data_IF_157145431493
#
_entry.id   IF_157145431493
#
_cell.length_a   1.000
_cell.length_b   1.000
_cell.length_c   1.000
_cell.angle_alpha   90.00
_cell.angle_beta   90.00
_cell.angle_gamma   90.00
#
_symmetry.space_group_name_H-M   'P 1'
#
loop_
_entity.id
_entity.type
_entity.pdbx_description
1 polymer ?
#
# COMPACT_ATOMS: atom_id res chain seq x y z
N UNK A 1 -8.87 5.59 18.50
CA UNK A 1 -8.16 7.33 18.70
C UNK A 1 -7.98 7.81 17.40
N UNK A 2 -8.61 9.40 17.23
CA UNK A 2 -7.58 10.05 15.93
C UNK A 2 -6.45 10.81 15.85
N UNK A 3 -6.07 10.56 14.93
CA UNK A 3 -4.20 10.95 14.92
C UNK A 3 -4.16 12.34 15.71
N UNK A 4 -4.38 13.08 15.88
CA UNK A 4 -4.30 14.66 16.83
C UNK A 4 -4.38 14.34 18.27
N UNK A 5 -5.68 13.18 18.80
CA UNK A 5 -5.67 12.44 20.03
C UNK A 5 -4.72 11.57 20.23
N UNK A 6 -3.76 11.37 19.43
CA UNK A 6 -2.87 9.38 19.86
C UNK A 6 -2.04 9.72 20.60
N UNK A 7 -1.52 11.20 20.46
CA UNK A 7 -0.35 11.41 22.19
C UNK A 7 -1.03 11.47 23.45
N UNK A 8 -1.60 12.05 23.30
CA UNK A 8 -2.68 12.15 24.43
C UNK A 8 -3.51 10.51 25.26
N UNK A 9 -3.99 10.05 24.14
CA UNK A 9 -4.52 8.73 23.98
C UNK A 9 -3.40 7.96 24.94
N UNK A 10 -2.11 7.73 24.65
CA UNK A 10 -0.84 7.37 24.50
C UNK A 10 -0.28 7.50 26.36
N UNK A 11 -0.49 8.46 26.50
CA UNK A 11 -0.12 9.04 27.78
C UNK A 11 -0.77 8.48 28.84
N UNK A 12 -2.41 8.53 28.86
CA UNK A 12 -3.50 7.87 29.90
C UNK A 12 -3.26 6.70 29.84
N UNK A 13 -2.80 5.40 28.99
CA UNK A 13 -2.65 4.08 29.21
C UNK A 13 -1.36 3.77 30.63
N UNK A 14 -1.45 2.97 31.32
CA UNK A 14 -1.22 1.98 32.40
C UNK A 14 0.48 1.80 31.92
N UNK A 15 0.05 0.84 30.78
CA UNK A 15 1.57 0.94 30.32
C UNK A 15 1.24 1.18 28.65
N UNK A 16 2.56 0.90 28.08
CA UNK A 16 2.63 0.81 26.72
C UNK A 16 1.99 0.12 25.57
N UNK A 17 1.61 0.35 24.56
CA UNK A 17 0.68 -0.98 23.72
C UNK A 17 1.92 -1.63 23.37
N UNK A 18 1.78 -2.54 22.78
CA UNK A 18 2.48 -4.14 22.44
C UNK A 18 2.89 -3.55 21.05
N UNK A 19 1.41 -2.79 19.90
CA UNK A 19 1.48 -2.64 19.05
C UNK A 19 0.36 -1.63 18.27
N UNK A 20 1.03 -0.89 17.60
CA UNK A 20 -0.33 0.24 17.14
C UNK A 20 -0.73 0.26 15.93
N UNK A 21 -2.06 -0.05 15.92
CA UNK A 21 -2.76 -0.31 14.35
C UNK A 21 -3.62 0.84 13.74
N UNK A 22 -3.56 1.15 12.63
CA UNK A 22 -3.76 2.57 11.76
C UNK A 22 -4.20 2.33 10.77
N UNK A 23 -4.76 3.21 9.99
CA UNK A 23 -4.89 3.42 8.58
C UNK A 23 -3.21 3.85 7.85
N UNK A 24 -3.17 2.85 6.72
CA UNK A 24 -2.10 3.20 5.83
C UNK A 24 -1.88 4.61 5.49
N UNK A 25 -2.70 5.58 5.41
CA UNK A 25 -3.17 6.83 4.81
C UNK A 25 -2.24 7.83 5.72
N UNK A 26 -2.12 8.05 7.00
CA UNK A 26 -1.68 8.25 8.37
C UNK A 26 -0.36 7.67 8.71
N UNK A 27 0.08 6.85 7.79
CA UNK A 27 1.38 6.12 8.85
C UNK A 27 2.18 7.42 9.22
N UNK A 28 3.02 8.19 8.21
CA UNK A 28 3.96 9.20 8.73
C UNK A 28 3.46 10.04 9.89
N UNK A 29 2.38 10.53 9.91
CA UNK A 29 1.66 11.54 10.72
C UNK A 29 1.93 10.25 12.42
N UNK A 30 1.62 8.90 12.27
CA UNK A 30 1.75 8.05 13.46
C UNK A 30 2.91 8.10 13.78
N UNK A 31 3.74 7.28 12.50
CA UNK A 31 5.05 7.24 13.16
C UNK A 31 6.05 8.53 13.86
N UNK A 32 5.46 9.51 13.13
CA UNK A 32 6.13 11.01 14.07
C UNK A 32 5.63 11.15 15.39
N UNK A 33 4.82 10.53 15.87
CA UNK A 33 4.05 10.58 17.25
C UNK A 33 4.36 9.66 18.11
N UNK A 34 4.42 8.17 17.47
CA UNK A 34 4.71 6.73 18.41
C UNK A 34 6.11 6.79 18.17
N UNK A 35 6.28 6.67 20.04
CA UNK A 35 8.08 6.13 20.00
C UNK A 35 8.57 4.52 19.66
N UNK A 36 9.34 4.29 19.17
CA UNK A 36 10.11 3.79 18.17
C UNK A 36 10.37 2.24 18.94
N UNK A 37 10.11 2.38 20.13
CA UNK A 37 10.12 0.41 21.06
C UNK A 37 8.50 0.23 20.23
N UNK A 38 7.20 0.80 20.60
CA UNK A 38 5.60 0.41 20.05
C UNK A 38 6.19 -0.11 18.74
N UNK A 39 5.51 -1.60 18.43
CA UNK A 39 5.33 -1.87 16.91
C UNK A 39 4.20 -1.06 16.27
N UNK A 40 4.58 -0.92 14.81
CA UNK A 40 3.55 -0.23 14.23
C UNK A 40 3.24 -1.41 13.14
N UNK A 41 1.69 -0.99 12.77
CA UNK A 41 1.11 -1.61 11.60
C UNK A 41 0.39 -1.06 11.01
N UNK A 42 -1.09 -1.18 9.68
CA UNK A 42 -2.05 -1.04 9.69
C UNK A 42 -2.95 -1.93 8.81
N UNK A 43 -3.88 -1.86 8.84
CA UNK A 43 -5.01 -2.69 8.74
C UNK A 43 -4.96 -3.32 7.21
N UNK A 44 -3.82 -2.41 6.21
CA UNK A 44 -3.54 -2.69 5.01
C UNK A 44 -2.68 -3.31 4.51
N UNK A 45 -1.46 -3.82 5.72
CA UNK A 45 -0.46 -4.40 5.82
C UNK A 45 -1.06 -5.87 6.42
N UNK A 46 -1.64 -6.06 7.63
CA UNK A 46 -2.42 -6.94 7.76
C UNK A 46 -3.37 -7.90 6.84
N UNK A 47 -3.81 -7.31 6.08
CA UNK A 47 -5.00 -7.77 5.04
C UNK A 47 -3.84 -7.89 3.77
N UNK A 48 -2.56 -7.42 3.99
CA UNK A 48 -1.63 -8.01 2.88
C UNK A 48 -1.19 -9.23 2.69
N UNK A 49 -0.94 -9.51 4.37
CA UNK A 49 -0.35 -10.91 4.68
C UNK A 49 -1.67 -11.99 5.13
N UNK A 50 -2.60 -11.73 5.61
CA UNK A 50 -3.83 -12.65 5.34
C UNK A 50 -4.41 -12.76 4.12
N UNK A 51 -4.16 -12.06 3.13
CA UNK A 51 -5.08 -11.94 1.67
C UNK A 51 -3.99 -12.83 0.70
N UNK A 52 -2.36 -12.20 0.86
CA UNK A 52 -1.24 -12.50 -0.01
C UNK A 52 -0.13 -13.44 0.30
N UNK A 53 0.59 -13.26 -1.01
CA UNK A 53 2.54 -13.59 -0.11
C UNK A 53 3.04 -12.02 0.37
N UNK A 54 3.38 -11.39 1.58
CA UNK A 54 3.20 -10.02 2.06
C UNK A 54 5.08 -9.91 1.61
N UNK A 55 5.82 -10.86 1.33
CA UNK A 55 7.36 -11.12 0.66
C UNK A 55 7.33 -10.60 -0.49
N UNK A 56 6.19 -11.02 -1.15
CA UNK A 56 6.28 -10.86 -2.63
C UNK A 56 5.84 -9.35 -2.88
N UNK A 57 4.86 -8.77 -2.00
CA UNK A 57 4.02 -7.31 -1.80
C UNK A 57 5.25 -6.66 -1.87
N UNK A 58 6.38 -6.66 -0.65
CA UNK A 58 7.54 -6.49 -0.01
C UNK A 58 8.45 -5.76 -1.10
N UNK A 59 9.03 -7.23 -1.73
CA UNK A 59 9.69 -7.05 -3.28
C UNK A 59 9.17 -6.14 -4.19
N UNK A 60 7.81 -6.29 -4.29
CA UNK A 60 7.16 -5.60 -5.67
C UNK A 60 7.09 -3.55 -5.23
N UNK A 61 7.08 -3.57 -3.67
CA UNK A 61 7.16 -1.98 -3.42
C UNK A 61 8.97 -1.82 -3.32
N UNK A 62 9.91 -2.47 -3.47
CA UNK A 62 11.33 -1.77 -3.59
C UNK A 62 11.31 -1.55 -5.28
N UNK A 63 10.59 -2.15 -6.07
CA UNK A 63 10.48 -1.66 -7.52
C UNK A 63 9.93 -0.20 -7.93
N UNK A 64 9.72 0.17 -6.83
CA UNK A 64 8.89 1.27 -6.69
C UNK A 64 10.30 2.63 -6.60
N UNK A 65 11.36 2.18 -6.06
CA UNK A 65 12.20 2.90 -5.79
C UNK A 65 13.06 2.58 -7.35
N UNK A 66 12.61 1.85 -8.77
CA UNK A 66 13.87 2.19 -10.12
C UNK A 66 12.32 2.49 -10.66
N UNK A 67 11.30 3.21 -10.76
CA UNK A 67 11.00 3.43 -11.96
C UNK A 67 11.56 4.86 -12.46
N UNK A 68 11.09 4.86 -13.94
CA UNK A 68 12.09 6.11 -14.61
C UNK A 68 10.85 7.12 -15.21
N UNK A 69 10.85 7.83 -15.59
CA UNK A 69 10.32 8.60 -16.65
C UNK A 69 9.43 7.84 -17.65
N UNK A 70 7.86 8.10 -17.73
CA UNK A 70 7.22 7.39 -18.91
C UNK A 70 6.57 6.10 -18.24
N UNK A 71 7.36 5.40 -17.33
CA UNK A 71 6.68 4.24 -16.88
C UNK A 71 5.09 4.20 -16.32
N UNK A 72 5.12 2.59 -16.77
CA UNK A 72 3.60 2.68 -16.68
C UNK A 72 3.17 2.07 -15.23
N UNK A 73 2.39 2.81 -14.42
CA UNK A 73 1.97 2.23 -13.51
C UNK A 73 0.41 1.90 -12.72
N UNK A 74 -0.06 0.37 -13.12
CA UNK A 74 -1.14 0.05 -13.26
C UNK A 74 -1.60 -0.10 -11.78
N UNK A 75 -2.80 1.02 -10.89
CA UNK A 75 -3.20 0.61 -9.90
C UNK A 75 -4.71 -0.19 -10.15
N UNK A 76 -4.86 -1.49 -8.94
CA UNK A 76 -6.06 -2.15 -9.27
C UNK A 76 -6.99 -2.02 -8.15
N UNK A 77 -8.13 -1.95 -8.32
CA UNK A 77 -9.15 -1.62 -7.14
C UNK A 77 -10.09 -3.34 -7.29
N UNK A 78 -10.60 -3.64 -6.32
CA UNK A 78 -11.79 -4.78 -6.82
C UNK A 78 -13.00 -4.57 -6.10
N UNK A 79 -13.25 -3.41 -5.72
CA UNK A 79 -14.71 -2.99 -5.31
C UNK A 79 -15.16 -1.54 -6.13
N UNK A 80 -16.14 -1.20 -6.16
CA UNK A 80 -16.76 0.01 -6.66
C UNK A 80 -17.12 1.23 -5.56
N UNK A 81 -16.22 1.25 -5.04
CA UNK A 81 -16.25 2.18 -3.82
C UNK A 81 -16.67 3.71 -4.55
N UNK A 82 -17.90 4.56 -4.16
CA UNK A 82 -17.66 5.98 -4.08
C UNK A 82 -16.64 6.60 -4.23
N UNK A 83 -16.09 6.98 -5.84
CA UNK A 83 -15.31 8.23 -5.76
C UNK A 83 -15.10 9.10 -4.96
N UNK A 84 -14.37 9.58 -3.74
CA UNK A 84 -14.48 10.21 -2.84
C UNK A 84 -13.43 11.59 -2.93
N UNK A 85 -13.70 12.49 -2.64
CA UNK A 85 -12.68 13.67 -2.94
C UNK A 85 -11.23 12.96 -2.73
N UNK A 86 -10.84 12.75 -1.70
CA UNK A 86 -9.28 12.73 -1.37
C UNK A 86 -8.65 10.80 -1.71
N UNK A 87 -9.63 10.13 -2.81
CA UNK A 87 -9.32 8.95 -3.23
C UNK A 87 -8.17 8.19 -2.67
N UNK A 88 -8.10 7.30 -2.55
CA UNK A 88 -6.62 7.17 -2.56
C UNK A 88 -5.63 6.22 -3.68
N UNK A 89 -6.35 5.60 -4.50
CA UNK A 89 -5.62 5.02 -5.80
C UNK A 89 -5.92 6.15 -6.95
N UNK A 90 -6.58 7.30 -6.97
CA UNK A 90 -6.49 8.40 -7.93
C UNK A 90 -6.08 9.47 -7.65
N UNK A 91 -5.74 9.88 -6.35
CA UNK A 91 -5.40 10.90 -5.71
C UNK A 91 -3.96 10.80 -5.16
N UNK A 92 -3.97 10.31 -4.29
CA UNK A 92 -2.93 10.04 -3.11
C UNK A 92 -1.72 9.09 -3.03
N UNK A 93 -2.22 7.85 -3.71
CA UNK A 93 -0.68 6.93 -4.39
C UNK A 93 -0.34 7.72 -5.84
N UNK A 94 -0.79 8.11 -6.50
CA UNK A 94 -0.31 9.14 -7.72
C UNK A 94 0.75 10.49 -7.17
N UNK A 95 0.12 11.17 -6.03
CA UNK A 95 0.77 12.11 -6.00
C UNK A 95 1.56 11.37 -4.95
N UNK A 96 1.80 10.55 -3.91
CA UNK A 96 2.96 10.23 -3.21
C UNK A 96 4.01 9.38 -4.58
N UNK A 97 3.52 8.66 -5.19
CA UNK A 97 4.82 8.04 -6.08
C UNK A 97 5.74 9.30 -6.94
N UNK A 98 4.79 10.18 -7.38
CA UNK A 98 5.24 11.43 -7.99
C UNK A 98 5.96 12.00 -6.79
N UNK A 99 6.24 12.42 -5.44
CA UNK A 99 6.65 12.82 -4.91
C UNK A 99 8.27 12.13 -4.46
N UNK A 100 7.70 10.93 -4.05
CA UNK A 100 9.05 9.99 -4.06
C UNK A 100 10.02 9.49 -5.03
N UNK A 101 9.49 9.07 -6.12
CA UNK A 101 10.42 9.04 -7.50
C UNK A 101 10.93 10.24 -7.99
N UNK A 102 10.24 11.52 -7.65
CA UNK A 102 10.52 12.80 -8.85
C UNK A 102 9.82 12.34 -10.41
N UNK A 103 9.61 11.84 -10.62
CA UNK A 103 9.10 10.79 -11.83
C UNK A 103 7.70 11.63 -12.19
N UNK A 104 7.89 11.61 -13.88
CA UNK A 104 6.84 11.22 -14.42
C UNK A 104 6.17 10.22 -15.35
N UNK A 105 4.95 9.94 -14.18
CA UNK A 105 4.52 8.33 -14.40
C UNK A 105 3.18 8.03 -15.17
N UNK A 106 3.06 7.24 -15.89
CA UNK A 106 2.08 6.77 -16.86
C UNK A 106 1.03 6.35 -15.39
N UNK A 107 0.01 7.04 -14.92
CA UNK A 107 -0.74 6.00 -13.85
C UNK A 107 -2.30 5.47 -14.94
N UNK A 108 -2.37 4.33 -14.51
CA UNK A 108 -3.72 3.60 -15.21
C UNK A 108 -4.02 3.21 -14.36
N UNK A 109 -5.92 3.55 -13.96
CA UNK A 109 -6.64 2.58 -12.96
C UNK A 109 -7.67 2.09 -13.61
N UNK A 110 -7.23 0.84 -13.18
CA UNK A 110 -8.43 -0.30 -13.36
C UNK A 110 -9.45 -0.54 -11.89
N UNK A 111 -11.01 -1.65 -12.50
CA UNK A 111 -11.73 -1.27 -11.14
C UNK A 111 -12.08 -2.58 -11.87
N UNK A 112 -12.14 -3.70 -10.81
CA UNK A 112 -12.77 -4.51 -10.88
C UNK A 112 -11.86 -6.13 -11.22
N UNK A 113 -12.94 -6.75 -11.75
CA UNK A 113 -12.51 -8.27 -11.88
C UNK A 113 -12.35 -8.74 -13.13
N UNK A 114 -12.05 -7.42 -14.28
CA UNK A 114 -12.21 -7.84 -15.79
C UNK A 114 -11.05 -8.45 -15.71
N UNK A 115 -10.33 -8.43 -17.47
CA UNK A 115 -9.27 -8.44 -17.95
C UNK A 115 -8.70 -7.63 -18.02
N UNK A 116 -7.41 -8.07 -17.55
CA UNK A 116 -6.06 -6.32 -17.65
C UNK A 116 -5.99 -6.06 -18.85
N UNK A 117 -5.57 -4.51 -19.37
CA UNK A 117 -5.44 -4.23 -20.00
C UNK A 117 -3.93 -4.92 -21.26
N UNK A 118 -3.28 -4.52 -22.24
CA UNK A 118 -2.35 -4.95 -22.60
C UNK A 118 -0.79 -4.75 -21.35
N UNK A 119 -0.20 -5.75 -20.91
CA UNK A 119 0.47 -5.64 -20.07
C UNK A 119 2.43 -5.25 -20.71
N UNK A 120 2.33 -5.09 -22.07
CA UNK A 120 4.03 -5.09 -22.27
C UNK A 120 5.00 -4.05 -21.74
N UNK A 121 4.08 -3.12 -21.18
CA UNK A 121 4.84 -1.62 -21.00
C UNK A 121 4.31 -1.34 -19.73
N UNK A 122 3.56 -2.75 -18.60
CA UNK A 122 3.33 -2.13 -17.66
C UNK A 122 4.76 -2.19 -16.28
N UNK A 123 5.10 -1.53 -15.99
CA UNK A 123 6.41 -1.56 -14.66
C UNK A 123 6.38 -1.72 -13.52
N UNK A 124 4.83 -1.64 -12.59
CA UNK A 124 4.73 -2.26 -11.49
C UNK A 124 2.42 -2.12 -11.30
N UNK A 125 2.57 -3.10 -10.55
CA UNK A 125 1.21 -2.92 -10.46
C UNK A 125 1.28 -2.39 -8.60
N UNK A 126 -0.22 -1.84 -8.87
CA UNK A 126 0.02 -1.71 -7.32
C UNK A 126 -1.86 -1.69 -6.60
N UNK A 127 -2.01 -3.02 -6.14
CA UNK A 127 -2.93 -3.79 -6.06
C UNK A 127 -3.94 -2.57 -4.47
N UNK A 128 -4.99 -2.88 -4.45
CA UNK A 128 -5.76 -2.36 -2.94
C UNK A 128 -5.18 -3.72 -2.30
N UNK A 129 -6.11 -2.99 -1.02
CA UNK A 129 -5.98 -4.94 0.36
C UNK A 129 -6.78 -5.55 -0.20
N UNK A 130 -7.47 -5.87 -1.35
CA UNK A 130 -8.55 -6.68 -1.82
C UNK A 130 -9.34 -7.66 -0.73
N UNK A 131 -10.03 -6.28 0.16
CA UNK A 131 -11.14 -6.54 0.97
C UNK A 131 -12.20 -7.98 0.27
N UNK A 132 -12.93 -7.30 -0.48
CA UNK A 132 -13.80 -7.93 -1.42
C UNK A 132 -13.36 -9.57 -1.94
N UNK A 133 -12.05 -9.94 -2.37
CA UNK A 133 -11.72 -10.96 -2.95
C UNK A 133 -11.42 -12.08 -1.34
N UNK A 134 -11.16 -13.30 -1.97
CA UNK A 134 -9.94 -14.11 -1.20
C UNK A 134 -9.03 -13.96 -1.44
N UNK A 135 -8.19 -14.99 -0.74
CA UNK A 135 -6.90 -15.56 -0.49
C UNK A 135 -6.55 -16.28 -2.08
N UNK A 136 -7.30 -16.98 -2.02
CA UNK A 136 -6.69 -17.85 -3.41
C UNK A 136 -6.90 -16.36 -4.57
N UNK A 137 -7.77 -16.15 -4.69
CA UNK A 137 -7.70 -15.07 -5.62
C UNK A 137 -6.52 -13.87 -6.05
N UNK A 138 -6.09 -13.38 -4.49
CA UNK A 138 -5.10 -12.56 -4.45
C UNK A 138 -3.95 -13.55 -5.17
N UNK A 139 -3.78 -14.57 -4.03
CA UNK A 139 -2.70 -15.48 -4.51
C UNK A 139 -2.51 -15.58 -6.63
N UNK A 140 -3.20 -16.10 -6.46
CA UNK A 140 -3.52 -16.10 -8.44
C UNK A 140 -2.90 -14.74 -9.17
N UNK A 141 -3.71 -13.83 -8.69
CA UNK A 141 -3.37 -12.29 -9.31
C UNK A 141 -1.42 -12.14 -9.32
N UNK A 142 -1.06 -12.44 -7.89
CA UNK A 142 0.63 -12.25 -7.63
C UNK A 142 1.31 -12.97 -8.67
N UNK A 143 0.59 -14.74 -8.78
CA UNK A 143 1.25 -15.68 -9.84
C UNK A 143 1.24 -14.64 -11.37
N UNK A 144 0.21 -14.16 -11.60
CA UNK A 144 -0.35 -14.03 -13.18
C UNK A 144 0.81 -12.99 -12.96
N UNK A 145 0.99 -11.55 -12.34
CA UNK A 145 2.05 -10.82 -12.69
C UNK A 145 3.53 -11.35 -12.65
N UNK A 146 4.10 -12.22 -11.91
CA UNK A 146 5.09 -12.60 -11.27
C UNK A 146 5.25 -13.58 -12.65
N UNK A 147 4.72 -14.43 -13.09
CA UNK A 147 4.95 -14.91 -14.66
C UNK A 147 4.93 -14.09 -15.76
N UNK A 148 4.44 -12.59 -16.04
CA UNK A 148 4.91 -11.99 -16.48
C UNK A 148 6.22 -10.54 -16.27
N UNK A 149 6.49 -11.13 -15.37
CA UNK A 149 8.26 -10.21 -14.72
C UNK A 149 7.65 -8.59 -14.41
N UNK A 150 6.17 -8.43 -14.05
CA UNK A 150 5.68 -7.27 -13.18
C UNK A 150 5.85 -7.38 -11.76
N UNK A 151 6.43 -6.88 -11.22
CA UNK A 151 6.40 -6.52 -9.89
C UNK A 151 5.25 -6.05 -8.99
N UNK A 152 4.70 -6.57 -8.08
CA UNK A 152 3.15 -6.44 -7.61
C UNK A 152 3.43 -5.77 -6.17
N UNK A 153 2.87 -4.78 -5.69
CA UNK A 153 2.81 -4.49 -4.43
C UNK A 153 1.29 -3.89 -4.04
N UNK A 154 0.56 -3.78 -2.90
CA UNK A 154 -0.44 -3.38 -2.64
C UNK A 154 -0.26 -2.25 -1.95
N UNK A 155 -1.46 -1.17 -1.42
CA UNK A 155 -1.58 0.12 -0.70
C UNK A 155 -0.77 0.08 -0.02
N UNK A 156 -1.06 -0.68 1.05
CA UNK A 156 -0.59 -0.56 2.57
C UNK A 156 1.41 -0.83 2.27
N UNK A 157 1.73 -1.53 1.65
CA UNK A 157 3.02 -1.84 1.82
C UNK A 157 3.62 -0.45 0.87
N UNK A 158 2.89 0.00 -0.35
CA UNK A 158 3.27 0.96 -1.22
C UNK A 158 3.52 2.27 -0.35
N UNK A 159 2.23 2.23 0.38
CA UNK A 159 3.05 3.65 1.26
C UNK A 159 3.65 3.71 2.25
N UNK A 160 3.72 2.51 2.74
CA UNK A 160 4.98 2.27 4.07
C UNK A 160 6.15 2.26 3.36
N UNK A 161 6.43 2.04 2.10
CA UNK A 161 7.77 2.53 0.98
C UNK A 161 7.81 4.11 1.21
N UNK A 162 6.71 4.74 0.47
CA UNK A 162 7.03 5.44 0.26
C UNK A 162 7.08 6.85 1.57
N UNK A 163 6.40 6.63 2.65
CA UNK A 163 6.84 7.20 3.93
C UNK A 163 7.90 6.96 4.04
N UNK A 164 8.68 5.77 4.08
CA UNK A 164 10.09 5.48 4.45
C UNK A 164 9.91 4.80 5.80
N UNK A 165 8.82 3.84 6.03
CA UNK A 165 8.73 3.37 7.26
C UNK A 165 8.31 1.45 7.01
N UNK A 166 8.49 1.31 5.85
CA UNK A 166 8.27 -0.49 6.20
C UNK A 166 9.49 -1.26 6.33
N UNK A 167 10.97 -0.40 6.80
CA UNK A 167 11.34 -1.62 7.61
C UNK A 167 11.19 -1.61 8.96
N UNK A 168 10.10 -0.30 9.55
CA UNK A 168 9.50 -0.45 11.19
C UNK A 168 8.26 -1.24 10.84
N UNK A 169 7.41 -1.22 10.13
CA UNK A 169 5.97 -1.77 10.04
C UNK A 169 6.32 -3.08 10.24
N UNK A 170 5.52 -3.80 11.17
CA UNK A 170 5.63 -5.28 11.51
C UNK A 170 4.07 -5.63 11.02
N UNK A 171 4.54 -7.07 10.47
CA UNK A 171 3.38 -7.69 9.24
C UNK A 171 3.57 -9.27 9.48
#
# INVERSE_FOLDING_TARGET
VTTDKLSDALSKLKNPPDLVITDSQVFGQVNSILPKEIRLTSFSMLMAKNKGDIDEFVKGAFAIRNLSDGDKVLIIENCAHHIMKDDIARIKIPMMLKKFTGKELEIVNISGQNAYPDLSDVSLVIHCGGCMINRKTMLSKQKYFEKNNIPMTNFGVALAMMNGILERVVY
#
